data_IF_755230918355
#
_entry.id   IF_755230918355
#
_cell.length_a   1.000
_cell.length_b   1.000
_cell.length_c   1.000
_cell.angle_alpha   90.00
_cell.angle_beta   90.00
_cell.angle_gamma   90.00
#
_symmetry.space_group_name_H-M   'P 1'
#
loop_
_entity.id
_entity.type
_entity.pdbx_description
1 polymer ?
#
# COMPACT_ATOMS: atom_id res chain seq x y z
N UNK A 1 -10.62 17.08 2.57
CA UNK A 1 -9.87 17.42 1.69
C UNK A 1 -8.58 18.74 1.93
N UNK A 2 -7.25 18.37 1.81
CA UNK A 2 -6.23 19.38 2.27
C UNK A 2 -5.62 20.27 1.27
N UNK A 3 -5.81 19.84 0.15
CA UNK A 3 -5.51 20.31 -1.17
C UNK A 3 -4.27 19.74 -1.32
N UNK A 4 -3.20 18.85 -0.46
CA UNK A 4 -2.08 17.91 -0.70
C UNK A 4 -1.94 17.60 -2.59
N UNK A 5 -0.63 17.70 -2.65
CA UNK A 5 -0.24 16.44 -4.28
C UNK A 5 -0.71 15.07 -3.20
N UNK A 6 -1.26 14.40 -4.20
CA UNK A 6 -1.01 12.83 -4.09
C UNK A 6 0.05 12.31 -4.25
N UNK A 7 0.80 11.67 -3.56
CA UNK A 7 2.83 11.13 -3.90
C UNK A 7 2.50 9.21 -3.90
N UNK A 8 1.27 8.80 -3.26
CA UNK A 8 1.27 7.04 -3.54
C UNK A 8 -0.76 7.03 -4.45
N UNK A 9 0.03 5.97 -4.99
CA UNK A 9 -1.63 5.90 -5.95
C UNK A 9 -1.17 3.88 -5.95
N UNK A 10 -2.39 3.51 -5.52
CA UNK A 10 -2.67 2.04 -5.65
C UNK A 10 -3.81 1.82 -6.40
N UNK A 11 -3.17 1.22 -7.65
CA UNK A 11 -4.28 0.66 -8.55
C UNK A 11 -4.30 -1.16 -8.44
N UNK A 12 -5.64 -1.58 -8.29
CA UNK A 12 -5.73 -2.44 -8.34
C UNK A 12 -6.87 -3.41 -9.45
N UNK A 13 -6.43 -4.18 -9.59
CA UNK A 13 -7.71 -5.54 -10.27
C UNK A 13 -8.22 -6.19 -9.81
N UNK A 14 -9.83 -6.57 -9.71
CA UNK A 14 -10.44 -6.90 -9.05
C UNK A 14 -11.73 -7.83 -10.18
N UNK A 15 -11.52 -9.19 -9.11
CA UNK A 15 -12.84 -10.17 -10.07
C UNK A 15 -14.49 -9.08 -10.15
N UNK A 16 -14.80 -9.55 -11.89
CA UNK A 16 -16.21 -8.59 -11.06
C UNK A 16 -17.35 -9.52 -10.12
N UNK A 17 -17.27 -10.53 -9.68
CA UNK A 17 -18.01 -11.03 -9.16
C UNK A 17 -17.54 -11.71 -7.66
N UNK A 18 -16.51 -10.85 -6.94
CA UNK A 18 -15.99 -10.77 -5.94
C UNK A 18 -15.62 -10.10 -4.84
N UNK A 19 -17.06 -9.88 -3.96
CA UNK A 19 -16.76 -8.43 -2.97
C UNK A 19 -16.28 -8.50 -1.68
N UNK A 20 -16.22 -10.00 -1.45
CA UNK A 20 -15.42 -9.98 -0.07
C UNK A 20 -14.02 -9.52 -0.27
N UNK A 21 -13.54 -9.67 -0.64
CA UNK A 21 -11.51 -9.49 -0.91
C UNK A 21 -11.37 -8.11 -0.90
N UNK A 22 -12.90 -7.33 -1.24
CA UNK A 22 -11.97 -5.76 -1.80
C UNK A 22 -11.63 -4.81 0.17
N UNK A 23 -12.71 -5.23 0.86
CA UNK A 23 -12.38 -4.70 2.21
C UNK A 23 -11.07 -5.42 3.22
N UNK A 24 -10.82 -6.49 2.86
CA UNK A 24 -10.18 -7.26 3.50
C UNK A 24 -8.46 -6.40 2.60
N UNK A 25 -8.61 -6.31 1.31
CA UNK A 25 -7.31 -5.59 0.52
C UNK A 25 -7.64 -4.16 1.04
N UNK A 26 -8.18 -3.52 0.99
CA UNK A 26 -8.42 -1.81 1.65
C UNK A 26 -8.05 -1.42 2.90
N UNK A 27 -8.53 -2.99 4.15
CA UNK A 27 -7.80 -3.02 5.33
C UNK A 27 -6.29 -2.90 5.56
N UNK A 28 -5.88 -4.02 4.59
CA UNK A 28 -4.32 -4.20 4.19
C UNK A 28 -3.05 -3.34 4.16
N UNK A 29 -4.03 -2.62 2.46
CA UNK A 29 -3.78 -1.32 2.76
C UNK A 29 -3.53 -0.19 3.28
N UNK A 30 -4.76 -0.18 4.04
CA UNK A 30 -4.61 1.27 4.87
C UNK A 30 -4.00 1.07 6.22
N UNK A 31 -3.17 -0.15 6.52
CA UNK A 31 -2.33 -0.66 7.49
C UNK A 31 -1.36 0.00 7.11
N UNK A 32 -1.03 -0.65 5.91
CA UNK A 32 0.49 -0.27 5.07
C UNK A 32 0.73 1.23 4.58
N UNK A 33 -0.09 1.50 4.51
CA UNK A 33 -0.27 3.36 4.22
C UNK A 33 -0.29 4.35 5.42
N UNK A 34 -0.02 3.79 6.81
CA UNK A 34 0.32 4.96 7.58
C UNK A 34 0.90 5.46 7.87
N UNK A 35 1.23 6.25 8.36
CA UNK A 35 2.48 7.97 8.33
C UNK A 35 4.22 6.94 8.20
N UNK A 36 4.28 6.25 9.27
CA UNK A 36 5.67 5.62 9.03
C UNK A 36 6.29 4.67 7.29
N UNK A 37 4.89 3.98 7.14
CA UNK A 37 4.88 2.98 5.83
C UNK A 37 4.99 4.35 4.59
N UNK A 38 4.34 5.15 4.80
CA UNK A 38 4.17 6.19 3.65
C UNK A 38 5.36 6.76 3.71
N UNK A 39 5.72 6.64 4.81
CA UNK A 39 7.73 7.63 4.60
C UNK A 39 8.48 6.64 4.32
N UNK A 40 8.50 5.06 4.61
CA UNK A 40 9.10 4.00 3.88
C UNK A 40 9.37 3.98 2.45
N UNK A 41 8.12 4.06 1.82
CA UNK A 41 7.64 3.65 0.87
C UNK A 41 8.47 5.06 -0.14
N UNK A 42 7.81 6.16 0.51
CA UNK A 42 8.70 7.22 -0.30
C UNK A 42 10.17 7.11 -0.62
N UNK A 43 10.57 6.49 0.37
CA UNK A 43 12.20 6.19 0.85
C UNK A 43 12.59 5.28 -0.54
N UNK A 44 11.88 4.43 -0.46
CA UNK A 44 12.36 2.78 -1.64
C UNK A 44 12.77 3.30 -2.35
N UNK A 45 13.59 2.60 -3.34
CA UNK A 45 14.77 2.59 -4.39
C UNK A 45 14.27 1.53 -5.29
N UNK A 46 13.84 1.03 -4.96
CA UNK A 46 13.45 -1.15 -5.62
C UNK A 46 12.27 -1.05 -4.80
N UNK A 47 11.38 -2.05 -6.51
CA UNK A 47 10.14 -2.22 -5.99
C UNK A 47 9.95 -3.66 -5.14
N UNK A 48 11.15 -4.31 -4.62
CA UNK A 48 11.61 -4.87 -3.62
C UNK A 48 11.15 -4.95 -2.09
N UNK A 49 12.11 -3.37 -2.29
CA UNK A 49 11.83 -2.76 -0.91
C UNK A 49 10.79 -2.32 -0.68
N UNK A 50 9.77 -1.77 -1.88
CA UNK A 50 8.37 -1.37 -1.90
C UNK A 50 7.97 -2.50 -1.47
N UNK A 51 7.86 -3.79 -2.11
CA UNK A 51 7.41 -4.94 -1.53
C UNK A 51 7.27 -5.40 0.30
N UNK A 52 8.51 -5.39 0.41
CA UNK A 52 8.79 -5.67 1.88
C UNK A 52 8.03 -4.25 2.93
N UNK A 53 8.59 -3.56 2.05
CA UNK A 53 7.31 -2.58 3.55
C UNK A 53 5.75 -3.08 2.99
N UNK A 54 5.01 -3.03 1.97
CA UNK A 54 3.71 -3.44 2.11
C UNK A 54 3.03 -4.74 2.50
N UNK A 55 4.09 -5.72 2.88
CA UNK A 55 3.87 -7.02 3.54
C UNK A 55 4.47 -7.22 4.73
N UNK A 56 5.32 -6.18 5.06
CA UNK A 56 5.75 -6.20 6.39
C UNK A 56 7.15 -7.43 6.27
N UNK A 57 7.45 -8.05 5.08
CA UNK A 57 8.66 -8.77 5.20
C UNK A 57 9.68 -8.09 6.11
N UNK A 58 10.22 -8.84 6.73
CA UNK A 58 11.63 -8.40 7.53
C UNK A 58 13.12 -8.77 6.90
N UNK A 59 13.79 -7.87 5.92
CA UNK A 59 14.78 -8.24 5.41
C UNK A 59 15.73 -8.79 6.41
N UNK A 60 15.88 -10.26 6.12
CA UNK A 60 16.96 -11.23 7.29
C UNK A 60 18.52 -10.92 6.76
#
# INVERSE_FOLDING_TARGET
>A
MDGQPSKIIILTLSPKNASAPHMQFMSMVSQALNEKGRKALLACKTPEEMFNVLTGNKIT
#
